data_IF_846153183728
#
_entry.id   IF_846153183728
#
_cell.length_a   1.000
_cell.length_b   1.000
_cell.length_c   1.000
_cell.angle_alpha   90.00
_cell.angle_beta   90.00
_cell.angle_gamma   90.00
#
_symmetry.space_group_name_H-M   'P 1'
#
loop_
_entity.id
_entity.type
_entity.pdbx_description
1 polymer ?
#
# COMPACT_ATOMS: atom_id res chain seq x y z
N UNK A 1 -7.30 44.90 -24.53
CA UNK A 1 -7.82 44.39 -22.87
C UNK A 1 -7.12 42.95 -23.87
N UNK A 2 -6.37 42.97 -23.25
CA UNK A 2 -5.58 41.49 -22.94
C UNK A 2 -6.35 40.85 -21.85
N UNK A 3 -7.02 39.42 -22.26
CA UNK A 3 -7.57 38.25 -22.14
C UNK A 3 -6.12 37.67 -21.04
N UNK A 4 -6.61 38.17 -19.47
CA UNK A 4 -5.60 37.18 -18.79
C UNK A 4 -5.61 35.47 -19.12
N UNK A 5 -4.83 35.07 -19.78
CA UNK A 5 -4.60 33.55 -19.73
C UNK A 5 -4.88 33.53 -18.54
N UNK A 6 -5.53 32.78 -17.52
CA UNK A 6 -5.64 32.16 -16.30
C UNK A 6 -4.63 30.44 -16.46
N UNK A 7 -3.46 31.07 -16.06
CA UNK A 7 -2.21 29.92 -16.18
C UNK A 7 -3.33 28.87 -15.62
N UNK A 8 -3.80 27.97 -16.31
CA UNK A 8 -4.46 26.47 -15.10
C UNK A 8 -3.30 26.78 -14.13
N UNK A 9 -3.82 26.22 -12.97
CA UNK A 9 -3.08 26.35 -11.92
C UNK A 9 -2.18 24.83 -12.16
N UNK A 10 -0.85 24.59 -12.30
CA UNK A 10 -0.29 23.18 -12.05
C UNK A 10 -1.53 22.30 -11.19
N UNK A 11 -1.86 21.07 -11.59
CA UNK A 11 -2.83 20.63 -11.22
C UNK A 11 -2.48 20.41 -9.63
N UNK A 12 -3.37 20.58 -8.89
CA UNK A 12 -2.76 21.13 -7.57
C UNK A 12 -3.08 19.39 -6.98
N UNK A 13 -1.69 18.83 -6.54
CA UNK A 13 -1.27 17.27 -6.35
C UNK A 13 -2.77 16.85 -5.53
N UNK A 14 -2.85 15.55 -5.88
CA UNK A 14 -4.00 14.90 -5.17
C UNK A 14 -3.64 15.10 -3.09
N UNK A 15 -4.83 15.92 -2.15
CA UNK A 15 -4.20 15.43 -1.10
C UNK A 15 -4.67 13.95 -0.73
N UNK A 16 -5.16 12.84 -1.32
CA UNK A 16 -5.20 11.59 -1.01
C UNK A 16 -4.70 10.70 -2.03
N UNK A 17 -3.00 10.90 -2.53
CA UNK A 17 -2.95 10.30 -3.77
C UNK A 17 -1.55 9.64 -4.18
N UNK A 18 -1.19 9.72 -5.71
CA UNK A 18 0.44 9.98 -5.90
C UNK A 18 -0.02 10.56 -7.01
N UNK A 19 1.40 10.93 -7.28
CA UNK A 19 2.03 12.27 -8.00
C UNK A 19 3.27 12.69 -8.10
N UNK A 20 3.62 13.00 -9.57
CA UNK A 20 5.16 13.44 -9.93
C UNK A 20 5.27 14.68 -9.10
N UNK A 21 6.68 15.26 -8.89
CA UNK A 21 7.19 16.24 -8.60
C UNK A 21 8.84 16.14 -8.63
N UNK A 22 9.70 17.16 -9.29
CA UNK A 22 10.80 17.32 -9.41
C UNK A 22 11.22 15.85 -10.26
N UNK A 23 10.97 15.36 -10.82
CA UNK A 23 11.10 14.18 -11.46
C UNK A 23 10.99 12.71 -10.72
N UNK A 24 10.42 13.18 -8.90
CA UNK A 24 10.19 11.99 -8.20
C UNK A 24 8.68 11.46 -8.15
N UNK A 25 8.63 10.44 -7.96
CA UNK A 25 7.15 10.17 -7.77
C UNK A 25 7.35 10.04 -5.88
N UNK A 26 5.88 10.77 -5.58
CA UNK A 26 5.72 11.14 -4.15
C UNK A 26 3.82 10.44 -4.15
N UNK A 27 4.07 10.20 -2.29
CA UNK A 27 2.76 9.30 -2.11
C UNK A 27 2.29 10.06 -0.49
N UNK A 28 0.70 10.56 -0.58
CA UNK A 28 0.71 11.55 0.40
C UNK A 28 -1.23 11.83 0.82
N UNK A 29 -1.20 11.48 2.19
CA UNK A 29 -2.41 11.67 2.64
C UNK A 29 -2.81 13.31 3.10
N UNK A 30 -2.45 13.99 3.06
CA UNK A 30 -2.85 15.35 3.44
C UNK A 30 -1.61 16.51 2.44
N UNK A 31 -1.76 17.64 2.79
CA UNK A 31 -0.97 18.60 1.90
C UNK A 31 -0.08 19.08 2.85
N UNK A 32 0.34 18.86 4.02
CA UNK A 32 1.24 19.33 4.94
C UNK A 32 2.61 18.66 4.48
N UNK A 33 2.90 18.03 4.00
CA UNK A 33 4.29 17.63 3.15
C UNK A 33 3.97 17.56 1.71
N UNK A 34 5.54 17.53 1.17
CA UNK A 34 5.57 16.72 -0.11
C UNK A 34 4.70 15.36 -0.05
N UNK A 35 4.83 14.74 0.90
CA UNK A 35 4.59 13.34 1.28
C UNK A 35 6.27 11.66 0.69
N UNK A 36 5.46 10.71 0.88
CA UNK A 36 6.79 9.90 1.05
C UNK A 36 7.37 9.45 -0.39
N UNK A 37 8.44 9.69 -1.01
CA UNK A 37 9.22 9.21 -2.07
C UNK A 37 8.63 7.41 -2.29
N UNK A 38 8.09 7.14 -3.56
CA UNK A 38 8.20 5.90 -3.94
C UNK A 38 8.59 5.49 -5.30
N UNK A 39 9.08 4.16 -5.55
CA UNK A 39 9.82 3.81 -6.81
C UNK A 39 8.48 3.88 -7.80
N UNK A 40 8.83 4.47 -8.80
CA UNK A 40 8.05 4.49 -10.22
C UNK A 40 7.21 3.51 -10.27
N UNK A 41 7.62 2.11 -10.43
CA UNK A 41 6.98 0.78 -10.47
C UNK A 41 5.90 0.63 -9.78
N UNK A 42 6.03 0.76 -8.40
CA UNK A 42 4.92 1.10 -7.23
C UNK A 42 3.67 2.06 -7.68
N UNK A 43 4.57 3.27 -7.54
CA UNK A 43 3.84 4.43 -8.16
C UNK A 43 2.92 4.38 -9.48
N UNK A 44 3.24 3.61 -10.01
CA UNK A 44 2.54 3.33 -11.11
C UNK A 44 1.04 2.59 -10.59
N UNK A 45 1.51 1.02 -9.95
CA UNK A 45 0.68 0.26 -8.87
C UNK A 45 -0.38 0.75 -8.28
N UNK A 46 0.19 1.78 -7.42
CA UNK A 46 -1.03 2.38 -6.76
C UNK A 46 -2.35 3.71 -7.45
N UNK A 47 -1.59 4.26 -8.18
CA UNK A 47 -2.15 5.53 -9.18
C UNK A 47 -2.96 4.63 -9.65
N UNK A 48 -2.80 3.10 -10.21
CA UNK A 48 -3.91 2.45 -11.33
C UNK A 48 -5.30 2.02 -9.82
N UNK A 49 -4.74 1.63 -8.98
CA UNK A 49 -5.43 1.27 -8.00
C UNK A 49 -6.54 2.37 -7.45
N UNK A 50 -6.18 3.34 -7.32
CA UNK A 50 -6.28 4.93 -6.54
C UNK A 50 -7.65 5.27 -7.54
N UNK A 51 -6.97 5.18 -8.81
CA UNK A 51 -7.86 6.14 -10.04
C UNK A 51 -9.00 4.58 -10.52
N UNK A 52 -9.18 3.51 -10.21
CA UNK A 52 -9.94 2.55 -10.63
C UNK A 52 -11.32 2.83 -9.59
N UNK A 53 -10.75 3.00 -7.91
CA UNK A 53 -11.32 2.82 -6.87
C UNK A 53 -12.34 4.45 -7.24
N UNK A 54 -12.00 5.45 -7.54
CA UNK A 54 -12.54 6.87 -8.39
C UNK A 54 -13.50 6.78 -9.47
N UNK A 55 -12.76 6.11 -10.42
CA UNK A 55 -13.61 5.63 -11.48
C UNK A 55 -14.87 5.09 -10.91
N UNK A 56 -14.62 4.20 -9.73
CA UNK A 56 -15.83 3.12 -9.49
C UNK A 56 -16.90 3.66 -8.89
N UNK A 57 -16.53 4.74 -8.04
CA UNK A 57 -17.08 5.46 -7.09
C UNK A 57 -17.77 6.69 -7.71
N UNK A 58 -17.19 7.30 -8.91
CA UNK A 58 -17.94 8.28 -9.32
C UNK A 58 -19.07 8.02 -10.97
N UNK A 59 -18.78 6.60 -11.10
CA UNK A 59 -19.95 5.56 -11.54
C UNK A 59 -21.35 5.63 -10.88
N UNK A 60 -20.58 5.34 -9.85
CA UNK A 60 -21.86 4.74 -8.71
C UNK A 60 -22.99 5.31 -8.37
N UNK A 61 -23.57 6.57 -8.77
CA UNK A 61 -24.61 7.07 -9.14
C UNK A 61 -25.95 7.01 -9.95
N UNK A 62 -25.12 6.18 -11.00
CA UNK A 62 -26.59 5.28 -12.30
C UNK A 62 -26.57 4.15 -11.60
N UNK A 63 -27.75 3.12 -11.82
CA UNK A 63 -28.12 1.83 -11.43
C UNK A 63 -26.78 0.90 -12.10
N UNK A 64 -26.33 1.61 -14.00
CA UNK A 64 -25.28 0.61 -14.48
C UNK A 64 -24.08 1.18 -13.89
N UNK A 65 -23.75 2.55 -13.25
CA UNK A 65 -22.14 2.08 -12.26
C UNK A 65 -21.97 1.35 -11.36
N UNK A 66 -23.19 1.58 -10.58
CA UNK A 66 -23.99 0.22 -9.26
C UNK A 66 -23.03 -1.25 -10.01
N UNK A 67 -23.66 -1.54 -10.82
CA UNK A 67 -23.46 -2.61 -11.65
C UNK A 67 -21.65 -2.72 -12.10
N UNK A 68 -21.60 -1.84 -12.55
CA UNK A 68 -20.32 -1.90 -13.35
C UNK A 68 -19.20 -2.14 -12.11
N UNK A 69 -19.56 -1.06 -10.91
CA UNK A 69 -18.67 -0.89 -9.16
C UNK A 69 -18.70 -2.09 -8.76
N UNK A 70 -19.80 -3.21 -9.04
CA UNK A 70 -19.70 -4.44 -8.48
C UNK A 70 -19.03 -5.27 -9.35
N UNK A 71 -19.11 -5.48 -10.58
CA UNK A 71 -18.06 -6.30 -11.37
C UNK A 71 -16.86 -5.70 -10.96
N UNK A 72 -16.58 -4.11 -11.45
CA UNK A 72 -15.30 -4.33 -10.81
C UNK A 72 -14.16 -4.30 -9.32
N UNK A 73 -15.40 -4.15 -8.30
CA UNK A 73 -15.23 -4.46 -7.28
C UNK A 73 -15.11 -6.07 -6.88
N UNK A 74 -15.92 -6.50 -7.75
CA UNK A 74 -16.04 -8.21 -7.82
C UNK A 74 -14.78 -8.77 -8.02
N UNK A 75 -14.24 -8.52 -9.36
CA UNK A 75 -12.98 -8.95 -10.39
C UNK A 75 -12.06 -8.69 -9.26
N UNK A 76 -11.98 -7.64 -8.45
CA UNK A 76 -10.95 -6.84 -7.39
C UNK A 76 -10.71 -7.56 -6.20
N UNK A 77 -11.88 -8.25 -5.48
CA UNK A 77 -12.18 -8.40 -4.58
C UNK A 77 -11.20 -9.39 -4.14
N UNK A 78 -10.48 -10.07 -5.20
CA UNK A 78 -9.43 -11.08 -5.01
C UNK A 78 -8.17 -10.43 -5.00
N UNK A 79 -7.82 -9.03 -5.34
CA UNK A 79 -6.78 -8.67 -5.23
C UNK A 79 -6.76 -7.95 -3.73
N UNK A 80 -6.09 -8.75 -2.74
CA UNK A 80 -6.12 -8.33 -1.63
C UNK A 80 -4.65 -7.44 -0.91
N UNK A 81 -4.96 -7.23 0.13
CA UNK A 81 -3.85 -6.25 0.32
C UNK A 81 -1.61 -6.81 0.17
N UNK A 82 -1.92 -8.28 0.16
CA UNK A 82 -0.91 -8.77 0.60
C UNK A 82 -0.17 -8.70 -1.17
N UNK A 83 -1.11 -9.10 -1.97
CA UNK A 83 -0.94 -9.14 -3.37
C UNK A 83 -0.51 -8.40 -4.03
N UNK A 84 -1.20 -7.29 -3.56
CA UNK A 84 -0.89 -5.66 -4.04
C UNK A 84 0.50 -4.95 -3.50
N UNK A 85 1.14 -5.54 -1.91
CA UNK A 85 2.19 -5.32 -1.77
C UNK A 85 3.51 -6.16 -2.33
N UNK A 86 3.18 -7.46 -2.48
CA UNK A 86 3.75 -8.76 -3.01
C UNK A 86 4.27 -7.89 -4.56
N UNK A 87 3.33 -7.68 -5.23
CA UNK A 87 3.90 -7.26 -6.63
C UNK A 87 3.92 -6.11 -7.01
N UNK A 88 4.14 -4.93 -5.69
CA UNK A 88 4.65 -3.62 -5.60
C UNK A 88 6.15 -3.45 -5.40
N UNK A 89 6.40 -4.89 -4.43
CA UNK A 89 7.87 -5.18 -4.18
C UNK A 89 8.47 -6.14 -4.95
N UNK A 90 8.05 -6.42 -5.56
CA UNK A 90 8.40 -7.74 -6.82
C UNK A 90 8.67 -8.58 -6.50
N UNK A 91 8.14 -9.26 -5.62
CA UNK A 91 8.10 -10.53 -5.07
C UNK A 91 7.00 -11.29 -5.65
N UNK A 92 5.76 -11.00 -6.86
CA UNK A 92 5.16 -11.16 -7.76
C UNK A 92 5.39 -10.87 -9.18
N UNK A 93 4.90 -11.26 -10.08
CA UNK A 93 4.57 -10.95 -11.32
C UNK A 93 3.59 -11.20 -12.43
N UNK A 94 2.93 -10.28 -13.35
CA UNK A 94 1.96 -11.04 -14.26
C UNK A 94 2.40 -12.19 -14.96
N UNK A 95 1.56 -13.34 -14.06
CA UNK A 95 2.10 -14.65 -15.00
C UNK A 95 2.24 -15.55 -13.61
N UNK A 96 2.26 -14.80 -12.64
CA UNK A 96 2.29 -15.44 -11.10
C UNK A 96 0.96 -16.11 -11.16
N UNK A 97 0.62 -17.08 -10.11
CA UNK A 97 -0.58 -17.70 -9.54
C UNK A 97 -1.44 -16.66 -9.07
N UNK A 98 -2.84 -16.18 -9.15
CA UNK A 98 -3.27 -15.30 -8.19
C UNK A 98 -4.78 -15.97 -7.80
N UNK A 99 -4.91 -15.02 -6.30
CA UNK A 99 -5.99 -16.10 -5.60
C UNK A 99 -5.33 -16.75 -4.75
N UNK A 100 -4.31 -16.42 -4.02
CA UNK A 100 -3.23 -17.54 -2.89
C UNK A 100 -3.89 -16.26 -1.90
N UNK A 101 -4.35 -16.66 -0.77
CA UNK A 101 -4.74 -16.14 0.50
C UNK A 101 -3.22 -16.54 1.12
N UNK A 102 -2.31 -15.59 0.51
CA UNK A 102 -1.17 -15.91 0.96
C UNK A 102 -1.01 -14.81 2.46
N UNK A 103 -0.87 -15.68 3.22
CA UNK A 103 -0.73 -15.44 5.07
C UNK A 103 0.88 -15.60 4.69
N UNK A 104 1.33 -14.93 3.58
CA UNK A 104 3.07 -15.05 3.64
C UNK A 104 3.61 -14.12 4.81
N UNK A 105 4.03 -14.14 5.73
CA UNK A 105 5.52 -13.48 6.49
C UNK A 105 6.50 -13.17 5.36
N UNK A 106 6.09 -12.10 5.36
CA UNK A 106 7.72 -11.59 4.48
C UNK A 106 8.60 -11.36 5.49
N UNK A 107 8.40 -11.08 7.30
CA UNK A 107 9.62 -11.09 7.98
C UNK A 107 9.68 -12.46 9.01
N UNK A 108 10.78 -12.93 9.54
CA UNK A 108 10.77 -14.12 10.26
C UNK A 108 9.67 -13.45 11.91
N UNK A 109 9.10 -14.30 12.30
CA UNK A 109 8.14 -14.32 13.66
C UNK A 109 8.58 -13.44 14.80
N UNK A 110 9.85 -13.43 14.99
CA UNK A 110 10.42 -13.13 16.21
C UNK A 110 10.77 -10.87 15.26
N UNK A 111 10.30 -11.02 14.49
CA UNK A 111 10.47 -9.35 13.89
C UNK A 111 9.06 -8.82 14.37
N UNK A 112 7.79 -9.47 14.58
CA UNK A 112 6.57 -9.45 15.13
C UNK A 112 6.29 -8.91 16.50
N UNK A 113 6.06 -7.81 16.80
CA UNK A 113 6.12 -7.02 18.37
C UNK A 113 4.90 -5.99 18.51
N UNK A 114 4.33 -6.26 19.40
CA UNK A 114 3.48 -5.58 19.98
C UNK A 114 3.71 -4.40 20.17
N UNK A 115 2.72 -3.26 20.42
CA UNK A 115 3.49 -1.34 20.96
C UNK A 115 2.17 -1.18 21.48
N UNK A 116 2.46 -0.49 22.60
CA UNK A 116 1.28 -0.07 23.39
C UNK A 116 0.62 1.23 23.15
N UNK A 117 1.56 1.80 21.93
CA UNK A 117 0.63 3.12 21.24
C UNK A 117 1.07 3.45 19.92
N UNK A 118 0.44 4.19 18.96
CA UNK A 118 1.02 4.25 17.63
C UNK A 118 2.02 5.17 17.37
N UNK A 119 2.61 6.36 18.38
CA UNK A 119 3.50 6.82 18.57
C UNK A 119 4.72 5.53 18.64
N UNK A 120 4.97 4.64 19.28
CA UNK A 120 5.56 3.80 19.61
C UNK A 120 5.82 2.78 18.04
N UNK A 121 4.95 2.61 17.36
CA UNK A 121 4.84 1.56 16.38
C UNK A 121 5.32 2.35 15.49
N UNK A 122 5.31 3.94 14.93
CA UNK A 122 5.89 4.77 14.35
C UNK A 122 7.30 4.89 14.83
N UNK A 123 7.31 5.04 16.08
CA UNK A 123 9.44 5.29 15.96
C UNK A 123 9.83 3.83 15.39
N UNK A 124 9.09 2.60 16.11
CA UNK A 124 9.95 1.52 15.27
C UNK A 124 9.81 0.92 13.75
N UNK A 125 8.98 1.62 13.39
CA UNK A 125 8.41 1.72 11.76
C UNK A 125 9.78 2.65 10.76
N UNK A 126 9.66 4.20 11.71
CA UNK A 126 10.70 5.43 11.37
C UNK A 126 12.22 4.25 11.40
N UNK A 127 12.75 3.67 12.35
CA UNK A 127 14.07 3.05 12.09
C UNK A 127 14.34 1.45 11.57
N UNK A 128 13.36 1.14 11.24
CA UNK A 128 12.92 -0.31 10.45
C UNK A 128 12.90 0.14 8.70
N UNK A 129 12.30 1.77 8.31
CA UNK A 129 12.45 1.63 6.85
C UNK A 129 13.44 2.93 6.96
N UNK A 130 13.93 3.66 7.80
CA UNK A 130 14.73 4.73 7.34
C UNK A 130 14.02 5.79 5.92
N UNK A 131 15.42 5.75 5.35
CA UNK A 131 14.40 7.07 4.38
C UNK A 131 14.41 5.62 2.57
N UNK A 132 13.58 4.87 3.16
CA UNK A 132 13.68 3.66 2.15
C UNK A 132 12.01 3.85 2.30
N UNK A 133 11.54 3.37 1.06
CA UNK A 133 10.05 2.41 0.84
C UNK A 133 10.28 1.18 1.41
N UNK A 134 8.95 0.56 2.18
CA UNK A 134 8.74 -0.33 2.27
C UNK A 134 7.84 -1.21 2.77
N UNK A 135 7.50 -1.87 3.24
CA UNK A 135 6.36 -2.79 4.04
C UNK A 135 5.96 -2.80 5.53
N UNK A 136 4.79 -2.59 5.81
CA UNK A 136 4.68 -2.85 7.55
C UNK A 136 3.36 -4.41 7.05
N UNK A 137 3.68 -4.93 8.55
CA UNK A 137 2.92 -6.12 8.31
C UNK A 137 2.06 -6.44 9.48
N UNK A 138 1.09 -6.62 9.61
CA UNK A 138 0.09 -6.30 10.81
C UNK A 138 0.06 -7.93 11.00
N UNK A 139 -0.03 -8.51 12.37
CA UNK A 139 -0.06 -10.65 12.17
C UNK A 139 -1.08 -10.43 13.91
N UNK A 140 -1.95 -11.32 13.90
CA UNK A 140 -2.56 -11.96 14.57
C UNK A 140 -2.34 -13.50 14.96
N UNK A 141 -2.02 -14.09 16.07
CA UNK A 141 -1.80 -15.16 16.74
C UNK A 141 -1.11 -15.85 15.42
N UNK A 142 0.43 -15.14 15.00
CA UNK A 142 1.07 -15.46 14.03
C UNK A 142 1.11 -15.30 12.78
N UNK A 143 -0.46 -15.22 12.03
CA UNK A 143 -0.96 -15.33 11.48
C UNK A 143 -0.82 -13.70 10.55
N UNK A 144 -0.59 -13.58 9.38
CA UNK A 144 -0.56 -12.02 8.45
C UNK A 144 -2.17 -11.83 8.33
N UNK A 145 -1.91 -10.70 8.89
CA UNK A 145 -3.68 -10.45 8.59
C UNK A 145 -3.87 -8.87 7.70
N UNK A 146 -3.02 -8.15 7.64
CA UNK A 146 -2.52 -7.16 6.75
C UNK A 146 -1.00 -6.69 6.33
N UNK A 147 -1.39 -6.27 5.01
CA UNK A 147 -0.01 -5.79 4.33
C UNK A 147 0.04 -4.55 3.81
N UNK A 148 0.72 -3.31 4.49
CA UNK A 148 1.06 -2.12 3.81
C UNK A 148 1.85 -1.93 3.16
N UNK A 149 1.90 -1.17 2.12
CA UNK A 149 3.44 -0.17 1.97
C UNK A 149 3.47 1.00 2.27
N UNK A 150 4.42 1.37 2.86
CA UNK A 150 4.89 2.51 3.64
C UNK A 150 6.06 3.21 3.55
N UNK A 151 6.01 4.28 3.29
CA UNK A 151 7.31 5.22 3.37
C UNK A 151 7.45 6.55 4.27
N UNK A 152 8.13 7.52 4.70
CA UNK A 152 8.54 8.49 5.95
C UNK A 152 7.87 9.54 4.25
N UNK A 153 7.45 10.66 4.80
CA UNK A 153 7.73 12.13 4.21
C UNK A 153 9.24 12.64 4.86
N UNK A 154 8.63 13.80 4.74
CA UNK A 154 9.68 14.81 5.17
C UNK A 154 9.29 15.65 6.77
N UNK A 155 8.33 15.07 7.24
CA UNK A 155 7.83 15.63 8.54
C UNK A 155 8.16 14.12 9.38
N UNK A 156 8.98 13.19 9.05
CA UNK A 156 8.83 11.84 9.16
C UNK A 156 7.84 10.79 9.62
N UNK A 157 6.36 11.42 8.99
CA UNK A 157 5.08 10.90 8.94
C UNK A 157 5.00 9.38 8.30
N UNK A 158 4.43 8.57 8.81
CA UNK A 158 4.48 6.93 8.11
C UNK A 158 3.03 7.09 6.99
N UNK A 159 3.36 7.58 5.75
CA UNK A 159 2.44 7.13 4.72
C UNK A 159 1.94 6.01 4.21
N UNK A 160 0.95 5.29 4.54
CA UNK A 160 1.01 4.22 4.18
C UNK A 160 -0.40 3.90 2.84
N UNK A 161 -0.22 3.42 2.12
CA UNK A 161 -1.10 2.60 1.12
C UNK A 161 -1.89 1.23 1.15
N UNK A 162 -3.28 1.17 1.59
CA UNK A 162 -3.72 0.14 2.01
C UNK A 162 -5.13 -0.34 1.37
N UNK A 163 -5.71 -1.47 1.80
CA UNK A 163 -6.95 -2.36 1.89
C UNK A 163 -7.21 -3.19 2.79
N UNK A 164 -8.31 -2.35 3.53
CA UNK A 164 -8.59 -3.32 4.67
C UNK A 164 -9.69 -3.93 4.28
N UNK A 165 -9.20 -5.64 4.12
CA UNK A 165 -10.46 -6.56 3.46
C UNK A 165 -11.17 -6.33 2.38
N UNK A 166 -11.68 -7.05 2.19
CA UNK A 166 -11.89 -7.32 1.03
C UNK A 166 -13.16 -6.56 0.41
N UNK A 167 -13.98 -6.12 1.12
CA UNK A 167 -14.57 -4.77 0.69
C UNK A 167 -14.71 -3.24 1.40
N UNK A 168 -13.83 -2.82 1.54
CA UNK A 168 -13.01 -1.48 2.04
C UNK A 168 -12.45 -0.86 0.28
N UNK A 169 -12.51 0.44 0.38
CA UNK A 169 -11.32 1.09 -1.03
C UNK A 169 -9.99 1.06 -0.41
N UNK A 170 -9.30 0.78 -2.21
CA UNK A 170 -7.65 1.23 -1.37
C UNK A 170 -7.60 2.91 -1.17
N UNK A 171 -7.05 2.83 -0.15
CA UNK A 171 -6.49 4.47 0.31
C UNK A 171 -5.39 4.32 0.90
N UNK A 172 -4.71 5.98 0.73
CA UNK A 172 -3.64 5.97 1.44
C UNK A 172 -3.83 7.00 2.99
N UNK A 173 -3.37 6.59 3.95
CA UNK A 173 -3.72 7.42 4.99
C UNK A 173 -2.54 6.87 6.24
N UNK A 174 -2.46 7.93 7.16
CA UNK A 174 -1.21 7.75 8.21
C UNK A 174 -1.41 6.69 8.79
N UNK A 175 -0.17 5.88 9.19
CA UNK A 175 -0.26 4.99 10.01
C UNK A 175 -0.83 4.88 11.33
N UNK A 176 -1.07 5.93 12.18
CA UNK A 176 -1.30 6.11 13.51
C UNK A 176 -3.25 5.93 13.15
N UNK A 177 -3.73 6.08 12.03
CA UNK A 177 -4.97 5.57 11.82
C UNK A 177 -5.20 4.20 11.85
N UNK A 178 -4.54 3.73 10.57
CA UNK A 178 -4.51 2.45 10.87
C UNK A 178 -4.44 1.87 11.73
N UNK A 179 -3.31 2.31 12.96
CA UNK A 179 -3.19 1.58 14.17
C UNK A 179 -4.11 1.70 15.48
N UNK A 180 -4.93 2.70 14.96
CA UNK A 180 -6.19 2.91 15.99
C UNK A 180 -7.76 2.18 15.64
N UNK A 181 -7.37 1.36 14.41
CA UNK A 181 -8.45 0.54 13.85
C UNK A 181 -7.94 -0.35 14.36
N UNK A 182 -6.95 -1.00 14.80
CA UNK A 182 -6.48 -2.32 14.81
C UNK A 182 -7.07 -2.70 16.31
N UNK A 183 -6.72 -3.98 16.39
CA UNK A 183 -7.03 -4.33 17.78
C UNK A 183 -6.01 -4.26 18.35
N UNK A 184 -5.78 -4.50 20.36
CA UNK A 184 -4.83 -4.17 21.04
C UNK A 184 -3.67 -5.06 21.42
N UNK A 185 -4.21 -6.49 20.86
CA UNK A 185 -3.18 -7.71 20.73
C UNK A 185 -2.43 -7.77 19.39
N UNK A 186 -2.55 -7.08 18.07
CA UNK A 186 -2.04 -6.97 16.79
C UNK A 186 -0.64 -6.73 16.80
N UNK A 187 0.42 -7.85 16.20
CA UNK A 187 1.72 -7.90 16.63
C UNK A 187 2.00 -6.92 14.92
N UNK A 188 3.33 -6.25 14.91
CA UNK A 188 3.10 -5.52 13.66
C UNK A 188 5.12 -5.55 13.35
N UNK A 189 5.33 -6.03 12.19
CA UNK A 189 6.51 -6.07 11.79
C UNK A 189 6.46 -4.56 10.66
N UNK A 190 8.17 -4.30 10.54
CA UNK A 190 7.99 -3.19 9.23
C UNK A 190 9.72 -3.73 8.27
N UNK A 191 9.96 -3.40 7.46
CA UNK A 191 11.35 -3.35 6.65
C UNK A 191 11.16 -2.91 5.67
N UNK A 192 12.58 -2.19 4.87
CA UNK A 192 12.77 -1.29 3.79
C UNK A 192 12.43 -2.62 2.48
N UNK A 193 11.91 -2.64 1.18
CA UNK A 193 12.14 -3.22 -0.25
C UNK A 193 13.20 -3.86 -0.01
N UNK A 194 14.50 -3.64 0.28
CA UNK A 194 15.72 -4.10 -0.24
C UNK A 194 15.78 -5.19 0.75
N UNK A 195 15.48 -4.52 2.30
CA UNK A 195 15.86 -5.74 3.22
C UNK A 195 14.77 -7.07 3.22
N UNK A 196 13.48 -6.84 2.67
CA UNK A 196 12.61 -7.82 2.41
C UNK A 196 13.67 -9.05 1.32
N UNK A 197 13.67 -8.24 0.20
CA UNK A 197 14.15 -8.94 -1.13
C UNK A 197 15.46 -9.97 -0.62
N UNK A 198 16.17 -9.22 0.26
CA UNK A 198 17.34 -10.17 0.84
C UNK A 198 17.04 -11.40 1.89
N UNK A 199 15.55 -11.01 2.17
CA UNK A 199 15.10 -12.08 3.32
C UNK A 199 15.08 -13.81 2.91
N UNK A 200 15.15 -15.01 3.79
CA UNK A 200 14.66 -15.93 3.86
C UNK A 200 13.35 -16.06 3.22
N UNK A 201 12.59 -15.35 3.84
CA UNK A 201 11.19 -15.34 3.94
C UNK A 201 11.21 -15.04 2.46
N UNK A 202 11.59 -14.30 1.82
CA UNK A 202 11.12 -13.50 0.24
C UNK A 202 11.95 -14.87 -0.92
N UNK A 203 13.33 -15.37 -0.47
CA UNK A 203 13.14 -16.40 -1.42
C UNK A 203 12.47 -17.86 -1.10
N UNK A 204 11.80 -18.14 -0.01
CA UNK A 204 11.15 -19.13 0.27
C UNK A 204 9.76 -18.48 -0.35
N UNK A 205 9.43 -17.53 -0.85
CA UNK A 205 7.92 -17.29 -1.99
C UNK A 205 7.97 -17.63 -3.28
N UNK A 206 9.36 -16.96 -3.79
CA UNK A 206 10.25 -17.38 -5.02
C UNK A 206 10.09 -18.67 -5.04
N UNK A 207 10.69 -19.29 -4.32
CA UNK A 207 11.21 -20.93 -4.36
C UNK A 207 9.53 -21.63 -4.50
N UNK A 208 8.73 -20.95 -3.66
CA UNK A 208 6.98 -21.62 -3.79
C UNK A 208 6.23 -21.75 -5.19
N UNK A 209 6.31 -19.83 -5.59
CA UNK A 209 5.97 -19.43 -6.53
C UNK A 209 6.38 -20.28 -7.84
N UNK A 210 7.80 -20.32 -7.95
CA UNK A 210 8.53 -21.34 -9.14
C UNK A 210 7.98 -22.57 -9.64
N UNK A 211 7.64 -23.27 -8.62
CA UNK A 211 7.19 -24.72 -8.46
C UNK A 211 5.88 -24.95 -8.97
N UNK A 212 4.98 -23.54 -8.68
CA UNK A 212 3.65 -23.52 -9.27
C UNK A 212 3.43 -24.07 -10.90
N UNK A 213 2.34 -24.68 -11.40
CA UNK A 213 1.97 -24.84 -12.83
C UNK A 213 1.92 -23.13 -13.20
N UNK A 214 2.79 -22.93 -14.05
CA UNK A 214 2.26 -21.67 -15.34
C UNK A 214 1.25 -21.85 -16.02
N UNK A 215 0.35 -21.00 -15.88
CA UNK A 215 -0.89 -20.85 -16.46
C UNK A 215 -0.57 -20.55 -17.65
#
# INVERSE_FOLDING_TARGET
MSLNVLKRPEKLAPENGVYKKDGKWLMRFDNRSDGAEIPAEVAHVVSAALKAERFAAQEGTTEQGKKFYQKMRGARAHINCHETALYAVGLIHQGDPKGLDYDFGLFPLESYKTYSSAGKLAKYVRGALGKSFGVIQKAHDWSVTHTLLAGLDSLERCVCFEKEGHGLSWQILPLEEIYRRSSSDARWAAGSIDSIMQSEAAKGIRTYLDKWPKI
#
